data_IF_265920753047
#
_entry.id   IF_265920753047
#
_cell.length_a   1.000
_cell.length_b   1.000
_cell.length_c   1.000
_cell.angle_alpha   90.00
_cell.angle_beta   90.00
_cell.angle_gamma   90.00
#
_symmetry.space_group_name_H-M   'P 1'
#
loop_
_entity.id
_entity.type
_entity.pdbx_description
1 polymer ?
#
# COMPACT_ATOMS: atom_id res chain seq x y z
N UNK A 1 22.10 32.46 6.55
CA UNK A 1 21.68 31.22 6.47
C UNK A 1 20.06 31.49 7.30
N UNK A 2 18.98 30.91 6.09
CA UNK A 2 17.29 31.17 6.64
C UNK A 2 16.61 31.00 5.38
N UNK A 3 17.40 30.76 3.94
CA UNK A 3 16.35 30.69 2.38
C UNK A 3 16.13 29.48 2.28
N UNK A 4 17.01 28.24 2.99
CA UNK A 4 17.09 26.88 2.24
C UNK A 4 15.63 25.81 2.81
N UNK A 5 15.63 26.75 3.75
CA UNK A 5 13.96 26.11 4.97
C UNK A 5 12.67 26.72 4.15
N UNK A 6 12.76 27.62 3.19
CA UNK A 6 11.42 28.07 2.58
C UNK A 6 11.51 27.62 0.97
N UNK A 7 12.54 26.86 0.58
CA UNK A 7 12.36 25.84 -0.73
C UNK A 7 11.48 24.29 -0.70
N UNK A 8 11.72 23.88 0.51
CA UNK A 8 11.40 22.44 0.39
C UNK A 8 9.86 22.58 0.75
N UNK A 9 9.47 23.69 1.68
CA UNK A 9 7.86 23.94 1.61
C UNK A 9 6.70 24.15 0.35
N UNK A 10 7.41 24.94 -0.61
CA UNK A 10 7.26 25.09 -1.51
C UNK A 10 6.75 23.80 -2.72
N UNK A 11 8.01 23.14 -2.53
CA UNK A 11 8.11 21.64 -3.02
C UNK A 11 6.79 21.43 -2.78
N UNK A 12 6.52 20.83 -1.63
CA UNK A 12 5.44 19.83 -0.81
C UNK A 12 4.09 20.40 -1.09
N UNK A 13 4.13 21.89 -1.17
CA UNK A 13 2.46 22.40 -1.93
C UNK A 13 2.33 21.95 -2.60
N UNK A 14 3.37 22.27 -3.98
CA UNK A 14 2.86 22.37 -5.05
C UNK A 14 2.56 20.60 -5.12
N UNK A 15 3.20 19.80 -4.94
CA UNK A 15 2.53 18.46 -5.45
C UNK A 15 1.26 17.86 -4.92
N UNK A 16 0.97 18.45 -3.85
CA UNK A 16 -0.35 18.88 -3.44
C UNK A 16 -1.07 18.62 -4.28
N UNK A 17 -1.28 19.79 -4.98
CA UNK A 17 -2.03 21.23 -5.94
C UNK A 17 -2.24 19.85 -7.12
N UNK A 18 -0.96 19.34 -7.80
CA UNK A 18 -1.48 18.42 -8.68
C UNK A 18 -1.85 17.36 -8.40
N UNK A 19 -1.91 16.70 -7.82
CA UNK A 19 -2.61 15.79 -6.87
C UNK A 19 -4.13 15.98 -7.04
N UNK A 20 -4.66 17.11 -6.40
CA UNK A 20 -6.04 17.51 -6.29
C UNK A 20 -6.67 17.63 -7.51
N UNK A 21 -5.66 18.66 -8.66
CA UNK A 21 -6.31 18.97 -9.58
C UNK A 21 -6.85 17.59 -11.08
N UNK A 22 -5.29 16.28 -10.66
CA UNK A 22 -5.66 15.09 -11.26
C UNK A 22 -6.91 14.43 -11.04
N UNK A 23 -7.30 14.31 -9.46
CA UNK A 23 -8.58 13.59 -8.38
C UNK A 23 -10.05 14.72 -9.48
N UNK A 24 -9.29 15.85 -9.70
CA UNK A 24 -10.89 16.85 -9.94
C UNK A 24 -10.60 16.16 -11.57
N UNK A 25 -10.08 15.97 -12.14
CA UNK A 25 -10.21 15.82 -13.17
C UNK A 25 -10.84 14.79 -13.74
N UNK A 26 -10.50 13.57 -13.26
CA UNK A 26 -11.26 12.07 -13.00
C UNK A 26 -12.43 12.65 -12.83
N UNK A 27 -13.12 13.54 -11.41
CA UNK A 27 -14.59 13.60 -11.14
C UNK A 27 -15.38 14.00 -12.54
N UNK A 28 -14.66 15.16 -13.15
CA UNK A 28 -15.12 15.86 -14.18
C UNK A 28 -15.49 15.14 -16.04
N UNK A 29 -14.39 13.96 -15.65
CA UNK A 29 -14.40 13.09 -17.02
C UNK A 29 -15.44 12.05 -16.67
N UNK A 30 -15.76 11.24 -15.60
CA UNK A 30 -16.59 10.71 -15.00
C UNK A 30 -17.85 11.01 -15.32
N UNK A 31 -18.08 12.59 -14.57
CA UNK A 31 -19.28 13.04 -14.46
C UNK A 31 -19.38 13.74 -16.05
N UNK A 32 -19.03 14.04 -17.24
CA UNK A 32 -18.87 14.44 -18.71
C UNK A 32 -19.78 13.27 -19.38
N UNK A 33 -19.12 12.14 -19.02
CA UNK A 33 -19.29 10.50 -19.66
C UNK A 33 -20.84 9.83 -18.96
N UNK A 34 -21.20 10.59 -18.01
CA UNK A 34 -22.69 10.01 -17.33
C UNK A 34 -23.72 11.05 -17.97
N UNK A 35 -23.13 11.91 -18.61
CA UNK A 35 -23.77 13.65 -19.47
C UNK A 35 -24.37 12.74 -20.67
N UNK A 36 -23.02 12.29 -21.41
CA UNK A 36 -23.08 12.36 -22.56
C UNK A 36 -24.22 10.85 -22.89
N UNK A 37 -23.60 10.05 -21.78
CA UNK A 37 -24.73 8.85 -21.90
C UNK A 37 -26.31 9.36 -21.68
N UNK A 38 -26.60 9.78 -21.19
CA UNK A 38 -28.17 10.85 -20.40
C UNK A 38 -28.26 11.26 -21.56
N UNK A 39 -27.53 12.21 -22.33
CA UNK A 39 -28.03 12.95 -23.93
C UNK A 39 -28.38 11.86 -24.93
N UNK A 40 -27.41 10.74 -24.87
CA UNK A 40 -28.14 10.25 -26.30
C UNK A 40 -29.46 8.65 -25.28
N UNK A 41 -29.25 8.70 -24.14
CA UNK A 41 -30.70 7.81 -23.97
C UNK A 41 -31.68 9.12 -23.98
N UNK A 42 -31.75 10.26 -23.56
CA UNK A 42 -32.84 11.12 -24.08
C UNK A 42 -32.58 11.58 -25.69
N UNK A 43 -32.26 11.13 -26.21
CA UNK A 43 -32.54 11.39 -27.55
C UNK A 43 -33.37 9.79 -28.08
N UNK A 44 -32.73 8.90 -27.29
CA UNK A 44 -33.35 7.94 -27.80
C UNK A 44 -34.60 7.82 -27.60
N UNK A 45 -34.86 8.11 -26.30
CA UNK A 45 -36.29 7.88 -25.79
C UNK A 45 -37.24 8.67 -26.63
N UNK A 46 -36.89 10.29 -26.93
CA UNK A 46 -37.69 10.60 -27.67
C UNK A 46 -37.84 10.38 -29.01
N UNK A 47 -37.04 9.99 -29.23
CA UNK A 47 -37.16 9.91 -30.93
C UNK A 47 -37.70 8.37 -30.95
N UNK A 48 -37.92 7.15 -29.98
CA UNK A 48 -39.29 6.45 -29.77
C UNK A 48 -40.42 6.30 -29.27
N UNK A 49 -40.06 6.99 -28.02
CA UNK A 49 -40.98 7.41 -26.87
C UNK A 49 -42.27 8.40 -27.59
N UNK A 50 -41.68 9.45 -27.87
CA UNK A 50 -42.45 10.57 -28.37
C UNK A 50 -43.60 10.03 -29.89
N UNK A 51 -43.60 9.06 -30.37
CA UNK A 51 -44.44 8.77 -31.26
C UNK A 51 -45.45 7.77 -30.96
N UNK A 52 -45.20 7.05 -29.79
CA UNK A 52 -45.66 5.67 -29.39
C UNK A 52 -46.96 6.46 -28.14
N UNK A 53 -46.30 7.75 -27.23
CA UNK A 53 -47.43 8.72 -26.99
C UNK A 53 -48.13 8.94 -27.70
N UNK A 54 -47.85 10.24 -28.69
CA UNK A 54 -48.30 10.77 -29.68
C UNK A 54 -50.15 9.99 -30.36
N UNK A 55 -49.67 8.26 -30.49
CA UNK A 55 -50.41 7.65 -31.03
C UNK A 55 -51.41 6.93 -29.73
N UNK A 56 -51.34 7.29 -28.87
CA UNK A 56 -51.85 7.35 -27.88
C UNK A 56 -52.71 8.35 -26.98
N UNK A 57 -52.45 9.42 -27.26
CA UNK A 57 -52.78 10.65 -27.18
C UNK A 57 -54.25 10.79 -28.22
N UNK A 58 -53.72 10.29 -29.74
CA UNK A 58 -54.62 10.63 -30.42
C UNK A 58 -55.55 9.33 -30.42
N UNK A 59 -55.14 8.59 -30.09
CA UNK A 59 -56.38 7.37 -29.95
C UNK A 59 -57.30 8.06 -28.85
N UNK A 60 -57.09 8.70 -27.78
CA UNK A 60 -57.73 8.91 -26.83
C UNK A 60 -59.24 10.33 -27.06
N UNK A 61 -58.38 11.05 -28.02
CA UNK A 61 -59.27 11.96 -28.36
C UNK A 61 -60.55 11.09 -29.34
N UNK A 62 -60.65 10.20 -30.15
CA UNK A 62 -61.32 9.89 -31.58
C UNK A 62 -62.47 9.62 -31.17
N UNK A 63 -62.99 9.31 -29.41
CA UNK A 63 -64.55 8.76 -29.36
C UNK A 63 -64.03 7.89 -27.90
N UNK A 64 -65.20 8.14 -27.12
CA UNK A 64 -65.81 7.11 -26.25
C UNK A 64 -66.67 6.40 -26.56
N UNK A 65 -66.32 5.35 -27.53
CA UNK A 65 -67.33 4.43 -28.19
C UNK A 65 -67.50 3.34 -26.91
N UNK A 66 -67.91 3.25 -25.77
CA UNK A 66 -68.00 2.58 -24.80
C UNK A 66 -68.63 0.87 -25.26
N UNK A 67 -68.03 -0.10 -24.57
CA UNK A 67 -68.81 -1.30 -24.49
C UNK A 67 -68.70 -2.23 -25.12
N UNK A 68 -67.77 -2.57 -25.68
CA UNK A 68 -67.89 -3.79 -26.91
C UNK A 68 -66.30 -4.15 -27.47
N UNK A 69 -65.41 -3.30 -27.09
CA UNK A 69 -63.72 -3.47 -27.29
C UNK A 69 -63.07 -3.53 -26.07
N UNK A 70 -63.76 -3.59 -24.98
CA UNK A 70 -63.11 -3.64 -23.63
C UNK A 70 -62.59 -5.01 -23.14
N UNK A 71 -63.34 -5.64 -23.54
CA UNK A 71 -62.79 -7.22 -23.34
C UNK A 71 -61.43 -7.93 -24.25
N UNK A 72 -61.15 -7.11 -24.94
CA UNK A 72 -60.18 -7.73 -25.90
C UNK A 72 -59.01 -6.71 -25.84
N UNK A 73 -58.91 -5.98 -25.19
CA UNK A 73 -57.95 -4.61 -24.45
C UNK A 73 -57.67 -4.93 -23.43
N UNK A 74 -58.29 -5.11 -22.25
CA UNK A 74 -57.81 -5.82 -20.91
C UNK A 74 -56.95 -7.22 -21.10
N UNK A 75 -57.55 -8.09 -21.85
CA UNK A 75 -57.07 -9.19 -22.30
C UNK A 75 -55.53 -9.54 -22.66
N UNK A 76 -55.54 -8.82 -24.01
CA UNK A 76 -54.21 -7.95 -24.13
C UNK A 76 -53.17 -7.60 -23.19
N UNK A 77 -53.69 -6.12 -22.66
CA UNK A 77 -53.00 -5.61 -21.70
C UNK A 77 -52.50 -6.36 -20.81
N UNK A 78 -53.70 -7.47 -20.02
CA UNK A 78 -53.14 -8.58 -18.94
C UNK A 78 -52.50 -9.22 -19.48
N UNK A 79 -52.03 -9.91 -20.59
CA UNK A 79 -51.28 -10.99 -21.46
C UNK A 79 -49.97 -10.03 -21.44
N UNK A 80 -50.01 -9.41 -21.77
CA UNK A 80 -48.63 -8.29 -22.01
C UNK A 80 -47.65 -8.55 -21.04
N UNK A 81 -48.63 -7.90 -19.78
CA UNK A 81 -47.75 -7.72 -18.11
C UNK A 81 -47.80 -8.93 -17.82
N UNK A 82 -48.70 -9.75 -17.63
CA UNK A 82 -48.10 -11.45 -17.64
C UNK A 82 -47.03 -12.26 -18.14
N UNK A 83 -46.85 -11.44 -19.34
CA UNK A 83 -45.62 -11.87 -20.79
C UNK A 83 -44.36 -11.14 -20.47
N UNK A 84 -44.35 -10.00 -19.60
CA UNK A 84 -43.39 -8.98 -19.11
C UNK A 84 -42.76 -9.89 -17.35
N UNK A 85 -43.81 -10.47 -17.02
CA UNK A 85 -43.05 -10.66 -15.81
C UNK A 85 -41.82 -11.66 -15.60
N UNK A 86 -41.98 -12.78 -16.60
CA UNK A 86 -40.72 -14.06 -16.74
C UNK A 86 -39.41 -13.17 -17.05
N UNK A 87 -39.93 -12.25 -17.93
CA UNK A 87 -38.69 -11.30 -18.60
C UNK A 87 -37.82 -10.94 -17.28
N UNK A 88 -38.83 -9.96 -16.80
CA UNK A 88 -38.43 -9.23 -15.83
C UNK A 88 -37.48 -10.09 -14.17
N UNK A 89 -38.01 -11.08 -14.58
CA UNK A 89 -37.56 -11.67 -13.27
C UNK A 89 -36.59 -12.59 -13.38
N UNK A 90 -35.93 -13.19 -15.09
CA UNK A 90 -35.21 -13.83 -15.74
C UNK A 90 -33.99 -12.37 -15.30
N UNK A 91 -34.26 -11.12 -16.32
CA UNK A 91 -33.97 -10.43 -15.58
C UNK A 91 -32.43 -10.07 -14.59
N UNK A 92 -33.74 -10.09 -13.50
CA UNK A 92 -33.42 -9.94 -12.19
C UNK A 92 -32.23 -10.95 -11.18
N UNK A 93 -32.88 -12.46 -11.65
CA UNK A 93 -31.88 -13.12 -11.51
C UNK A 93 -30.46 -13.16 -12.22
N UNK A 94 -30.63 -12.92 -13.49
CA UNK A 94 -29.11 -12.79 -14.26
C UNK A 94 -28.18 -11.31 -13.33
N UNK A 95 -28.92 -10.47 -13.79
CA UNK A 95 -28.44 -9.20 -12.90
C UNK A 95 -27.61 -9.73 -11.17
N UNK A 96 -28.68 -10.45 -10.55
CA UNK A 96 -28.15 -10.70 -8.82
C UNK A 96 -26.96 -11.74 -9.15
N UNK A 97 -26.77 -12.90 -10.26
CA UNK A 97 -25.99 -13.97 -10.06
C UNK A 97 -24.56 -13.25 -10.60
N UNK A 98 -24.86 -12.34 -11.48
CA UNK A 98 -23.46 -11.51 -12.41
C UNK A 98 -23.21 -10.62 -11.06
N UNK A 99 -24.00 -10.19 -10.40
CA UNK A 99 -23.45 -9.17 -8.90
C UNK A 99 -22.48 -10.33 -7.89
N UNK A 100 -23.29 -11.11 -7.39
CA UNK A 100 -22.95 -12.17 -6.53
C UNK A 100 -21.65 -13.09 -7.07
N UNK A 101 -21.55 -13.15 -8.14
CA UNK A 101 -19.74 -13.90 -8.94
C UNK A 101 -19.23 -12.73 -8.85
N UNK A 102 -19.59 -11.27 -9.23
CA UNK A 102 -18.06 -10.13 -8.51
C UNK A 102 -17.80 -10.25 -7.48
N UNK A 103 -18.83 -9.82 -6.22
CA UNK A 103 -18.75 -9.81 -4.87
C UNK A 103 -17.53 -11.20 -4.72
N UNK A 104 -18.35 -12.36 -4.81
CA UNK A 104 -17.61 -13.67 -4.47
C UNK A 104 -16.13 -13.51 -4.93
N UNK A 105 -15.99 -13.41 -6.47
CA UNK A 105 -14.52 -13.03 -6.78
C UNK A 105 -13.33 -11.54 -5.90
N UNK A 106 -14.07 -11.10 -5.49
CA UNK A 106 -13.50 -10.08 -4.22
C UNK A 106 -12.95 -10.47 -3.16
N UNK A 107 -14.32 -11.32 -2.85
CA UNK A 107 -13.62 -11.69 -0.70
C UNK A 107 -12.72 -12.64 -1.62
N UNK A 108 -13.09 -13.49 -2.43
CA UNK A 108 -11.69 -14.81 -2.53
C UNK A 108 -9.86 -13.93 -2.69
N UNK A 109 -10.28 -13.00 -3.40
CA UNK A 109 -8.81 -12.52 -3.96
C UNK A 109 -8.61 -11.76 -2.76
N UNK A 110 -9.18 -11.00 -1.55
CA UNK A 110 -9.10 -10.47 -0.85
C UNK A 110 -9.03 -11.48 0.20
N UNK A 111 -9.34 -12.99 0.71
CA UNK A 111 -9.10 -13.55 1.74
C UNK A 111 -7.55 -14.32 1.18
N UNK A 112 -7.55 -14.76 0.15
CA UNK A 112 -6.17 -15.10 -0.48
C UNK A 112 -4.56 -14.53 -0.46
N UNK A 113 -5.54 -12.89 -0.98
CA UNK A 113 -4.53 -11.85 -0.79
C UNK A 113 -3.86 -11.81 1.25
N UNK A 114 -4.54 -11.78 1.94
CA UNK A 114 -4.65 -12.14 3.71
C UNK A 114 -3.66 -13.28 3.83
N UNK A 115 -4.33 -14.49 3.04
CA UNK A 115 -3.38 -15.77 3.22
C UNK A 115 -2.08 -15.33 3.13
N UNK A 116 -1.71 -14.88 1.65
CA UNK A 116 -0.11 -14.42 1.25
C UNK A 116 0.30 -13.93 2.23
N UNK A 117 -0.02 -12.86 3.01
CA UNK A 117 0.60 -11.49 3.15
C UNK A 117 1.31 -12.43 4.94
N UNK A 118 0.53 -13.36 5.72
CA UNK A 118 -0.08 -13.95 6.71
C UNK A 118 1.40 -14.95 6.61
N UNK A 119 1.15 -15.61 5.81
CA UNK A 119 2.29 -16.95 5.39
C UNK A 119 4.06 -16.17 5.36
N UNK A 120 3.76 -15.18 4.34
CA UNK A 120 4.99 -14.55 4.14
C UNK A 120 6.06 -13.47 5.66
N UNK A 121 4.64 -13.27 6.17
CA UNK A 121 5.24 -12.51 7.54
C UNK A 121 5.50 -13.12 8.17
N UNK A 122 5.12 -14.97 8.46
CA UNK A 122 5.28 -15.99 9.12
C UNK A 122 6.73 -16.17 8.98
N UNK A 123 7.07 -16.73 7.51
CA UNK A 123 7.89 -17.24 6.92
C UNK A 123 9.32 -16.12 7.35
N UNK A 124 9.35 -14.70 7.57
CA UNK A 124 10.01 -13.49 7.94
C UNK A 124 10.56 -13.68 9.01
N UNK A 125 9.32 -13.51 9.90
CA UNK A 125 9.12 -13.91 11.68
C UNK A 125 10.22 -15.36 11.73
N UNK A 126 9.68 -16.52 11.04
CA UNK A 126 10.85 -17.45 11.58
C UNK A 126 12.37 -17.24 11.19
N UNK A 127 12.42 -16.46 9.94
CA UNK A 127 13.88 -16.75 9.70
C UNK A 127 14.49 -15.35 10.32
N UNK A 128 14.04 -14.24 11.04
CA UNK A 128 13.97 -13.57 11.86
C UNK A 128 14.74 -13.91 13.00
N UNK A 129 14.25 -14.64 13.70
CA UNK A 129 14.09 -15.23 14.86
C UNK A 129 15.14 -16.66 14.39
N UNK A 130 15.52 -16.89 13.71
CA UNK A 130 16.73 -17.88 13.41
C UNK A 130 18.06 -17.21 13.40
N UNK A 131 17.67 -16.25 12.76
CA UNK A 131 18.88 -15.53 12.50
C UNK A 131 19.44 -14.56 13.78
N UNK A 132 18.44 -14.45 14.53
CA UNK A 132 18.87 -13.79 15.66
C UNK A 132 19.20 -14.75 16.85
N UNK A 133 18.76 -15.89 16.49
CA UNK A 133 19.48 -17.41 17.74
C UNK A 133 20.87 -17.36 16.87
N UNK A 134 21.15 -17.30 15.54
CA UNK A 134 22.11 -17.39 14.86
C UNK A 134 23.49 -16.74 15.63
N UNK A 135 23.16 -15.41 15.56
CA UNK A 135 23.82 -14.12 15.78
C UNK A 135 24.17 -14.28 17.19
N UNK A 136 23.17 -14.41 18.09
CA UNK A 136 23.04 -14.24 19.69
C UNK A 136 24.12 -15.96 20.01
N UNK A 137 23.72 -16.79 19.11
CA UNK A 137 25.24 -18.10 19.45
C UNK A 137 26.58 -17.75 18.89
N UNK A 138 27.02 -17.09 17.91
CA UNK A 138 27.95 -16.99 17.11
C UNK A 138 28.84 -15.57 18.30
N UNK A 139 28.17 -14.25 18.75
CA UNK A 139 28.69 -13.81 19.80
C UNK A 139 29.09 -14.30 21.28
N UNK A 140 27.99 -15.21 21.37
CA UNK A 140 28.60 -15.83 22.60
C UNK A 140 29.59 -16.73 22.59
N UNK A 141 29.55 -17.10 21.60
CA UNK A 141 30.80 -18.29 21.25
C UNK A 141 32.31 -17.59 21.32
N UNK A 142 32.25 -16.11 20.06
CA UNK A 142 33.40 -15.70 20.27
C UNK A 142 33.64 -15.11 21.38
N UNK A 143 32.78 -14.21 22.24
CA UNK A 143 33.05 -13.34 23.40
C UNK A 143 33.59 -14.58 24.37
N UNK A 144 32.89 -15.62 24.41
CA UNK A 144 33.46 -16.86 25.68
C UNK A 144 35.10 -17.65 25.06
N UNK A 145 34.98 -17.67 24.28
CA UNK A 145 36.43 -18.24 23.39
C UNK A 145 37.39 -16.62 23.80
N UNK A 146 37.18 -15.85 23.19
CA UNK A 146 37.95 -14.71 23.97
C UNK A 146 38.45 -14.65 25.33
N UNK A 147 37.28 -14.42 25.97
CA UNK A 147 37.51 -15.07 27.64
C UNK A 147 38.26 -15.46 27.86
N UNK A 148 38.23 -17.39 27.29
CA UNK A 148 39.09 -18.51 27.73
C UNK A 148 40.13 -18.45 27.16
N UNK A 149 40.80 -17.39 26.00
CA UNK A 149 41.85 -17.17 25.16
C UNK A 149 42.55 -16.11 26.69
N UNK A 150 42.20 -14.89 26.95
CA UNK A 150 42.77 -14.16 27.96
C UNK A 150 42.85 -14.79 29.14
N UNK A 151 41.89 -15.51 30.04
CA UNK A 151 42.02 -16.20 31.18
C UNK A 151 43.40 -17.51 31.01
N UNK A 152 43.77 -18.11 29.62
CA UNK A 152 44.76 -19.02 29.69
C UNK A 152 46.18 -18.11 29.02
N UNK A 153 46.13 -16.77 28.78
CA UNK A 153 46.98 -16.09 28.75
C UNK A 153 47.48 -15.85 30.21
N UNK A 154 46.56 -15.04 31.14
CA UNK A 154 47.02 -14.71 32.70
C UNK A 154 47.42 -15.76 33.83
N UNK A 155 46.59 -16.93 33.39
CA UNK A 155 47.08 -18.60 33.86
C UNK A 155 48.64 -18.67 33.76
N UNK A 156 49.17 -18.21 32.80
CA UNK A 156 50.02 -18.75 32.11
C UNK A 156 51.84 -17.92 32.74
N UNK A 157 51.08 -16.57 32.93
CA UNK A 157 51.89 -15.67 33.28
C UNK A 157 51.69 -15.37 34.86
N UNK A 158 50.58 -15.40 35.60
CA UNK A 158 51.05 -15.43 36.97
C UNK A 158 50.43 -16.64 37.71
N UNK A 159 50.05 -17.87 37.05
CA UNK A 159 49.62 -18.92 37.48
C UNK A 159 47.92 -18.64 38.29
N UNK A 160 48.03 -19.15 39.43
CA UNK A 160 46.55 -19.48 39.87
C UNK A 160 45.88 -18.09 40.49
N UNK A 161 46.90 -17.46 40.79
CA UNK A 161 46.84 -15.99 41.31
C UNK A 161 45.99 -14.65 40.23
N UNK A 162 46.75 -14.74 38.85
CA UNK A 162 46.37 -14.31 37.37
C UNK A 162 44.80 -14.63 37.82
N UNK A 163 44.10 -15.83 37.71
CA UNK A 163 42.79 -16.33 37.40
C UNK A 163 41.69 -15.81 38.42
N UNK A 164 42.40 -15.46 39.90
CA UNK A 164 41.42 -14.57 41.01
C UNK A 164 41.29 -13.38 40.19
N UNK A 165 42.39 -12.68 40.38
CA UNK A 165 42.07 -11.54 39.80
C UNK A 165 41.31 -11.16 39.00
N UNK A 166 41.81 -11.87 37.31
CA UNK A 166 40.59 -11.80 36.44
C UNK A 166 39.06 -11.94 37.00
N UNK A 167 38.65 -12.79 37.95
CA UNK A 167 37.49 -12.81 38.23
C UNK A 167 37.22 -12.03 38.88
N UNK A 168 38.12 -10.95 39.75
CA UNK A 168 37.40 -9.66 40.43
C UNK A 168 37.08 -8.88 39.14
N UNK A 169 38.07 -8.48 38.39
CA UNK A 169 37.91 -7.85 37.53
C UNK A 169 36.54 -7.79 36.27
N UNK A 170 36.07 -8.87 36.30
CA UNK A 170 35.29 -9.21 35.35
C UNK A 170 34.06 -9.15 36.38
N UNK A 171 33.85 -10.14 37.80
CA UNK A 171 32.69 -9.12 38.55
C UNK A 171 32.68 -8.30 38.76
N UNK A 172 33.41 -7.30 38.37
CA UNK A 172 33.98 -5.37 38.75
C UNK A 172 32.95 -4.83 37.69
N UNK A 173 33.50 -5.44 36.17
CA UNK A 173 32.68 -5.27 35.63
C UNK A 173 31.28 -5.06 34.86
N UNK A 174 30.90 -6.37 34.99
CA UNK A 174 29.96 -6.86 34.81
C UNK A 174 28.60 -6.08 36.04
N UNK A 175 28.87 -5.98 37.13
CA UNK A 175 28.53 -5.50 38.40
C UNK A 175 28.43 -3.36 38.46
N UNK A 176 29.47 -2.69 37.63
CA UNK A 176 28.82 -1.64 37.33
C UNK A 176 28.79 -1.63 35.42
N UNK A 177 28.54 -2.26 35.04
CA UNK A 177 27.53 -2.35 33.41
C UNK A 177 25.79 -2.58 34.07
N UNK A 178 25.60 -3.88 35.09
CA UNK A 178 24.17 -3.73 35.27
C UNK A 178 23.42 -2.62 36.24
N UNK A 179 24.43 -2.19 37.11
CA UNK A 179 24.13 -1.30 38.34
C UNK A 179 23.96 0.41 37.61
N UNK A 180 24.60 0.16 36.44
CA UNK A 180 23.71 1.66 35.30
C UNK A 180 24.21 2.86 36.16
N UNK A 181 25.46 2.76 36.84
CA UNK A 181 26.02 3.48 38.08
C UNK A 181 26.51 4.93 37.22
N UNK A 182 25.46 5.87 37.50
CA UNK A 182 25.89 7.53 36.74
C UNK A 182 26.91 8.07 36.14
N UNK A 183 27.02 8.16 34.72
CA UNK A 183 27.68 8.71 34.10
C UNK A 183 28.88 9.02 35.06
N UNK A 184 30.32 9.25 34.67
CA UNK A 184 31.06 9.33 35.22
C UNK A 184 30.67 11.12 35.47
N UNK A 185 30.89 11.50 36.60
CA UNK A 185 30.67 13.29 36.67
C UNK A 185 31.36 14.19 35.94
N UNK A 186 30.33 14.41 34.96
CA UNK A 186 30.87 15.39 33.72
C UNK A 186 32.29 16.49 34.76
N UNK A 187 33.48 16.28 34.52
CA UNK A 187 34.17 17.01 34.54
C UNK A 187 33.81 18.67 34.30
N UNK A 188 33.48 19.26 35.15
CA UNK A 188 32.64 20.46 35.51
C UNK A 188 34.22 21.12 34.20
N UNK A 189 34.19 21.24 33.67
CA UNK A 189 35.14 21.83 32.78
C UNK A 189 35.20 23.28 33.02
N UNK A 190 36.41 23.98 33.67
CA UNK A 190 36.10 25.13 34.38
C UNK A 190 36.89 25.80 32.95
N UNK A 191 35.75 26.74 32.60
CA UNK A 191 35.90 28.38 32.12
C UNK A 191 37.15 28.73 32.48
N UNK A 192 37.76 28.37 31.38
CA UNK A 192 39.07 29.63 31.09
C UNK A 192 39.92 29.30 30.55
N UNK A 193 39.99 28.99 29.20
CA UNK A 193 41.42 29.47 28.18
C UNK A 193 40.99 30.32 27.21
N UNK A 194 41.60 30.86 26.48
CA UNK A 194 41.24 31.97 25.91
C UNK A 194 41.65 31.36 24.35
N UNK A 195 40.92 32.03 23.55
CA UNK A 195 40.59 32.45 22.03
C UNK A 195 41.96 32.75 21.23
N UNK A 196 42.45 31.77 20.91
CA UNK A 196 43.90 32.07 19.17
C UNK A 196 43.21 30.17 18.21
N UNK A 197 42.72 31.02 17.21
CA UNK A 197 43.33 31.14 16.38
C UNK A 197 43.55 29.82 15.15
N UNK A 198 42.45 30.07 14.15
CA UNK A 198 42.53 29.75 13.01
C UNK A 198 43.48 28.78 12.48
N UNK A 199 43.01 28.34 10.95
CA UNK A 199 43.49 27.20 9.92
C UNK A 199 42.84 26.00 10.21
N UNK A 200 41.79 26.47 9.18
CA UNK A 200 41.50 26.21 7.63
C UNK A 200 42.48 25.30 7.04
N UNK A 201 42.12 23.56 6.48
CA UNK A 201 42.94 23.19 5.95
C UNK A 201 41.38 22.17 5.17
N UNK A 202 40.64 22.46 4.55
CA UNK A 202 39.75 21.59 3.24
C UNK A 202 41.07 21.36 1.93
N UNK A 203 41.08 20.15 1.87
CA UNK A 203 40.86 19.98 0.08
C UNK A 203 40.09 18.50 0.39
N UNK A 204 38.85 18.31 -0.11
CA UNK A 204 38.44 18.09 -1.54
C UNK A 204 38.74 17.11 -2.54
N UNK A 205 38.09 16.19 -3.05
CA UNK A 205 37.89 15.44 -3.73
C UNK A 205 38.11 14.03 -3.91
N UNK A 206 37.28 13.10 -5.16
CA UNK A 206 36.92 12.29 -5.48
C UNK A 206 36.72 10.89 -4.71
N UNK A 207 35.59 10.30 -4.90
CA UNK A 207 35.35 9.66 -6.34
C UNK A 207 34.04 9.12 -6.35
N UNK A 208 33.48 9.58 -7.47
CA UNK A 208 32.71 9.06 -9.00
C UNK A 208 32.99 7.81 -8.91
N UNK A 209 31.84 7.15 -8.67
CA UNK A 209 31.64 5.90 -9.45
C UNK A 209 30.10 5.27 -9.56
N UNK A 210 30.11 6.29 -10.62
CA UNK A 210 28.79 5.38 -11.80
C UNK A 210 28.91 4.25 -11.84
N UNK A 211 27.71 3.39 -11.41
CA UNK A 211 27.67 2.18 -12.10
C UNK A 211 25.97 2.22 -12.86
N UNK A 212 26.58 2.38 -14.27
CA UNK A 212 25.67 2.31 -15.59
C UNK A 212 25.63 0.83 -14.91
N UNK A 213 24.58 0.24 -14.84
CA UNK A 213 23.61 -1.14 -15.52
C UNK A 213 22.38 -0.80 -16.15
N UNK A 214 23.67 -0.64 -17.46
CA UNK A 214 22.02 -0.56 -18.95
C UNK A 214 21.12 -1.83 -19.11
N UNK A 215 19.73 -1.10 -19.55
CA UNK A 215 19.67 -2.45 -20.44
C UNK A 215 19.16 -4.17 -20.10
N UNK A 216 18.11 -4.33 -19.82
CA UNK A 216 17.05 -4.92 -21.11
C UNK A 216 15.86 -4.85 -21.19
N UNK A 217 14.89 -4.47 -21.99
CA UNK A 217 13.61 -4.01 -22.30
C UNK A 217 13.20 -6.11 -22.84
N UNK A 218 12.53 -6.26 -21.98
CA UNK A 218 11.35 -7.33 -22.15
C UNK A 218 10.58 -7.16 -23.14
N UNK A 219 11.13 -8.49 -24.42
CA UNK A 219 10.37 -8.53 -25.14
C UNK A 219 9.40 -9.15 -25.07
N UNK A 220 8.05 -8.95 -25.43
CA UNK A 220 6.66 -9.35 -24.82
C UNK A 220 6.82 -10.42 -26.14
N UNK A 221 6.37 -11.42 -26.00
CA UNK A 221 5.53 -13.09 -26.81
C UNK A 221 4.41 -12.55 -27.03
N UNK A 222 4.48 -12.29 -28.74
CA UNK A 222 3.08 -12.53 -29.61
C UNK A 222 3.16 -13.63 -29.73
N UNK A 223 1.96 -13.84 -29.01
CA UNK A 223 1.24 -15.52 -29.81
C UNK A 223 -0.10 -15.46 -30.22
N UNK A 224 -0.38 -14.29 -31.38
CA UNK A 224 -1.24 -14.58 -32.13
C UNK A 224 -1.16 -15.44 -32.83
N UNK A 225 -2.21 -16.15 -33.53
CA UNK A 225 -2.56 -17.57 -34.30
C UNK A 225 -1.65 -19.16 -33.86
N UNK A 226 -2.59 -19.45 -33.29
CA UNK A 226 -3.10 -20.97 -34.12
C UNK A 226 -4.72 -21.26 -33.60
N UNK A 227 -5.75 -21.52 -34.30
CA UNK A 227 -6.81 -22.26 -34.79
C UNK A 227 -7.53 -21.77 -34.45
#
# INVERSE_FOLDING_TARGET
>A
MGTSVKEDRNAAQRSGYKRVEELSSYFFNSASSVQDFTDRFEKLFESYLRPGLAFVDASFDRKPILTLCTDTQVFVIVFLILSFLPIGTYLTVMGGTLVAFILGGIISVLIASIGAILIFSTVLLSVLFGTAIAATFVTTMLVGSFLLLRLAVMTRQDGLGGAAMWASDIKDYVLNTLTGSSPPPLISEGKDTPLLESGSTEPQDTQESDVVKSEAPEKEPTWAESY
#
